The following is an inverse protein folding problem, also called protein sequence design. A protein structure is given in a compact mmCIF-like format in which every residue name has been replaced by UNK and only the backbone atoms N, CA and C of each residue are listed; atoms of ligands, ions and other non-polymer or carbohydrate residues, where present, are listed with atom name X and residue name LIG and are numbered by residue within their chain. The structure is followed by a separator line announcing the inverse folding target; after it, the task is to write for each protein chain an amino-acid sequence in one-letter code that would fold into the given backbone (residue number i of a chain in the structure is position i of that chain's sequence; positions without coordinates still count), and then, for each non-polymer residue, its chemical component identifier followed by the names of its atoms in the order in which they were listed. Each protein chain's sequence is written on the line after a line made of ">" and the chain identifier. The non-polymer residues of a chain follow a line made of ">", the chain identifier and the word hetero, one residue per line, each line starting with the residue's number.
data_IF_253584489377
#
_entry.id   IF_253584489377
#
_cell.length_a   1.000
_cell.length_b   1.000
_cell.length_c   1.000
_cell.angle_alpha   90.00
_cell.angle_beta   90.00
_cell.angle_gamma   90.00
#
_symmetry.space_group_name_H-M   'P 1'
#
loop_
_entity.id
_entity.type
_entity.pdbx_description
1 polymer ?
#
# COMPACT_ATOMS: atom_id res chain seq x y z
N UNK A 1 -12.29 2.64 23.75
CA UNK A 1 -13.67 3.15 23.85
C UNK A 1 -13.84 4.18 25.24
N UNK A 2 -13.07 3.89 26.13
CA UNK A 2 -12.99 4.06 27.61
C UNK A 2 -12.36 5.64 27.83
N UNK A 3 -11.02 5.30 27.01
CA UNK A 3 -10.03 5.99 27.15
C UNK A 3 -10.50 7.81 26.43
N UNK A 4 -11.61 7.33 25.68
CA UNK A 4 -12.06 8.43 24.62
C UNK A 4 -13.52 9.40 25.45
N UNK A 5 -13.59 8.54 26.40
CA UNK A 5 -14.84 8.92 27.42
C UNK A 5 -14.58 9.34 28.40
N UNK A 6 -13.50 9.50 28.76
CA UNK A 6 -12.94 10.08 29.80
C UNK A 6 -12.27 11.44 29.68
N UNK A 7 -11.99 12.00 28.15
CA UNK A 7 -11.74 13.13 27.84
C UNK A 7 -13.17 13.75 27.34
N UNK A 8 -14.02 13.30 27.60
CA UNK A 8 -15.59 14.35 27.67
C UNK A 8 -15.54 15.40 28.46
N UNK A 9 -15.63 16.84 27.88
CA UNK A 9 -15.77 18.13 28.69
C UNK A 9 -14.35 18.15 29.37
N UNK A 10 -13.27 17.93 28.86
CA UNK A 10 -11.64 18.45 28.73
C UNK A 10 -10.82 19.14 27.86
N UNK A 11 -10.65 20.60 28.59
CA UNK A 11 -9.96 21.41 27.53
C UNK A 11 -8.93 20.78 26.70
N UNK A 12 -9.09 21.78 25.54
CA UNK A 12 -8.27 20.51 24.31
C UNK A 12 -6.72 20.64 24.42
N UNK A 13 -6.27 21.93 25.16
CA UNK A 13 -4.59 22.09 25.42
C UNK A 13 -4.31 20.65 26.62
N UNK A 14 -5.29 20.09 27.64
CA UNK A 14 -4.62 19.34 28.47
C UNK A 14 -4.81 18.19 27.49
N UNK A 15 -5.98 17.61 26.99
CA UNK A 15 -5.81 16.68 25.91
C UNK A 15 -4.69 16.61 25.30
N UNK A 16 -4.42 17.26 24.76
CA UNK A 16 -2.55 17.40 23.86
C UNK A 16 -1.95 16.96 24.59
N UNK A 17 -1.67 17.90 25.49
CA UNK A 17 -0.40 17.33 26.55
C UNK A 17 -0.56 15.89 27.26
N UNK A 18 -1.66 15.40 27.16
CA UNK A 18 -1.78 13.98 27.74
C UNK A 18 -1.26 12.92 26.53
N UNK A 19 -1.80 13.25 25.00
CA UNK A 19 -1.61 12.39 24.02
C UNK A 19 -0.26 12.31 24.08
N UNK A 20 0.47 13.55 23.78
CA UNK A 20 1.92 13.68 23.59
C UNK A 20 2.87 12.99 25.04
N UNK A 21 2.44 13.58 26.03
CA UNK A 21 3.09 12.50 27.07
C UNK A 21 2.75 10.81 27.05
N UNK A 22 1.88 10.34 26.58
CA UNK A 22 1.47 9.11 26.16
C UNK A 22 2.22 8.46 24.95
N UNK A 23 2.65 9.47 24.00
CA UNK A 23 3.81 9.49 22.64
C UNK A 23 5.00 9.32 23.35
N UNK A 24 5.40 9.98 24.29
CA UNK A 24 6.77 10.42 24.66
C UNK A 24 6.89 9.01 25.49
N UNK A 25 5.71 8.53 26.62
CA UNK A 25 6.49 7.68 27.15
C UNK A 25 6.22 6.24 26.35
N UNK A 26 5.59 5.76 25.32
CA UNK A 26 5.65 4.65 24.27
C UNK A 26 6.61 4.56 23.46
N UNK A 27 7.20 5.98 23.35
CA UNK A 27 8.88 5.51 22.06
C UNK A 27 9.63 5.82 23.59
N UNK A 28 9.95 6.30 24.81
CA UNK A 28 10.86 5.54 25.60
C UNK A 28 11.01 4.34 25.87
N UNK A 29 9.70 3.72 26.62
CA UNK A 29 10.11 2.58 26.82
C UNK A 29 10.22 1.45 25.70
N UNK A 30 9.89 1.84 24.55
CA UNK A 30 10.00 1.19 23.30
C UNK A 30 11.59 1.20 22.72
N UNK A 31 12.17 2.74 23.25
CA UNK A 31 13.41 3.16 22.46
C UNK A 31 13.46 2.73 20.50
N UNK A 32 14.41 3.32 20.17
CA UNK A 32 14.66 4.00 18.87
C UNK A 32 14.29 2.70 17.77
N UNK A 33 14.84 1.54 18.19
CA UNK A 33 14.99 0.57 17.74
C UNK A 33 13.41 -0.21 17.56
N UNK A 34 12.77 -0.08 18.99
CA UNK A 34 11.61 -0.80 18.98
C UNK A 34 10.81 0.28 18.39
N UNK A 35 10.63 1.14 17.93
CA UNK A 35 9.67 2.16 17.45
C UNK A 35 9.83 1.90 16.21
N UNK A 36 11.24 1.89 15.34
CA UNK A 36 11.40 1.65 13.90
C UNK A 36 10.65 0.09 13.47
N UNK A 37 10.95 -0.81 14.70
CA UNK A 37 10.32 -2.56 14.37
C UNK A 37 8.58 -2.11 14.18
N UNK A 38 8.55 -1.26 15.24
CA UNK A 38 6.85 -1.45 14.94
C UNK A 38 6.47 -0.50 14.48
N UNK A 39 6.69 0.47 13.62
CA UNK A 39 6.38 0.85 12.07
C UNK A 39 6.10 0.20 10.80
N UNK A 40 7.81 -0.36 11.02
CA UNK A 40 8.07 -2.06 9.82
C UNK A 40 6.91 -2.62 9.81
N UNK A 41 6.72 -3.35 11.58
CA UNK A 41 5.57 -4.11 11.32
C UNK A 41 4.30 -3.65 11.07
N UNK A 42 3.51 -2.54 11.42
CA UNK A 42 2.42 -1.79 10.78
C UNK A 42 2.43 -1.51 9.64
N UNK A 43 3.51 -1.47 8.96
CA UNK A 43 3.36 -1.51 7.24
C UNK A 43 3.00 -2.62 6.61
N UNK A 44 3.94 -3.25 7.05
CA UNK A 44 3.89 -4.82 6.98
C UNK A 44 2.59 -5.39 6.56
N UNK A 45 1.55 -4.83 8.14
CA UNK A 45 -0.02 -5.48 8.22
C UNK A 45 -0.83 -4.91 7.41
N UNK A 46 -0.18 -3.00 6.63
CA UNK A 46 -1.10 -2.63 5.82
C UNK A 46 -1.37 -3.31 4.52
N UNK A 47 0.09 -3.97 4.02
CA UNK A 47 0.65 -4.05 3.09
C UNK A 47 0.29 -5.93 2.57
N UNK A 48 0.12 -6.29 3.46
CA UNK A 48 -0.04 -7.68 3.12
C UNK A 48 -1.53 -8.46 2.96
N UNK A 49 -2.54 -7.17 2.86
CA UNK A 49 -3.91 -7.10 2.80
C UNK A 49 -4.26 -6.96 1.70
N UNK A 50 -4.17 -7.84 0.21
CA UNK A 50 -5.11 -7.98 -1.19
C UNK A 50 -6.07 -7.39 -1.38
N UNK A 51 -7.50 -7.41 -0.08
CA UNK A 51 -8.25 -7.27 -0.13
C UNK A 51 -8.61 -5.65 0.78
N UNK A 52 -7.32 -4.91 1.10
CA UNK A 52 -7.90 -3.75 1.77
C UNK A 52 -8.94 -3.77 3.13
N UNK A 53 -8.94 -4.81 3.51
CA UNK A 53 -9.35 -4.70 4.70
C UNK A 53 -11.48 -4.95 4.44
N UNK A 54 -11.64 -4.75 3.36
CA UNK A 54 -12.95 -4.82 2.60
C UNK A 54 -13.98 -5.42 3.54
N UNK A 55 -13.83 -6.65 4.64
CA UNK A 55 -14.85 -7.11 4.71
C UNK A 55 -15.10 -6.45 6.66
N UNK A 56 -14.06 -6.19 7.23
CA UNK A 56 -14.32 -5.10 8.17
C UNK A 56 -14.93 -3.47 7.46
N UNK A 57 -14.86 -3.10 6.90
CA UNK A 57 -15.65 -1.56 6.62
C UNK A 57 -17.10 -2.51 6.17
N UNK A 58 -17.30 -3.43 5.73
CA UNK A 58 -18.45 -3.57 4.96
C UNK A 58 -19.31 -4.30 5.99
N UNK A 59 -19.09 -4.94 6.82
CA UNK A 59 -19.13 -5.80 7.93
C UNK A 59 -19.72 -4.88 9.34
N UNK A 60 -19.23 -3.79 9.17
CA UNK A 60 -19.47 -2.39 10.04
C UNK A 60 -20.50 -1.77 9.92
N UNK A 61 -20.86 -1.56 8.28
CA UNK A 61 -22.39 -1.48 8.22
C UNK A 61 -23.21 -1.88 8.01
N UNK A 62 -23.43 -3.33 7.62
CA UNK A 62 -23.82 -3.99 7.48
C UNK A 62 -24.56 -4.87 8.97
N UNK A 63 -23.67 -4.63 10.33
CA UNK A 63 -24.06 -4.40 11.92
C UNK A 63 -24.90 -3.80 11.93
N UNK A 64 -24.57 -2.41 11.69
CA UNK A 64 -24.94 -1.24 12.29
C UNK A 64 -26.54 -0.72 11.95
N UNK A 65 -26.63 -1.05 10.01
CA UNK A 65 -27.27 -0.46 9.71
C UNK A 65 -27.59 -1.80 8.83
N UNK A 66 -28.79 -2.92 8.92
CA UNK A 66 -29.00 -3.88 8.02
C UNK A 66 -30.01 -3.14 7.07
N UNK A 67 -29.67 -2.86 5.91
CA UNK A 67 -29.82 -2.42 5.05
C UNK A 67 -30.81 -3.68 4.63
N UNK A 68 -32.04 -3.81 4.84
CA UNK A 68 -33.44 -4.33 4.45
C UNK A 68 -33.46 -4.08 2.97
N UNK A 69 -32.34 -5.11 2.19
CA UNK A 69 -32.28 -4.76 0.18
C UNK A 69 -32.75 -6.16 0.31
N UNK A 70 -34.01 -6.11 0.31
CA UNK A 70 -34.17 -7.78 -0.66
C UNK A 70 -34.22 -7.85 -2.00
N UNK A 71 -33.28 -8.04 -2.07
CA UNK A 71 -32.79 -8.04 -3.31
C UNK A 71 -32.09 -9.42 -3.60
N UNK A 72 -32.57 -10.03 -4.92
CA UNK A 72 -32.21 -11.13 -5.46
C UNK A 72 -30.61 -11.41 -5.31
N UNK A 73 -29.79 -9.82 -5.66
CA UNK A 73 -28.07 -9.87 -5.54
C UNK A 73 -27.00 -10.09 -4.15
N UNK A 74 -27.82 -10.11 -2.90
CA UNK A 74 -27.43 -9.90 -1.92
C UNK A 74 -26.74 -11.16 -1.10
N UNK A 75 -27.35 -12.24 -1.34
CA UNK A 75 -26.42 -13.74 -1.49
C UNK A 75 -25.83 -13.98 -1.81
N UNK A 76 -25.43 -14.01 -3.46
CA UNK A 76 -24.26 -14.03 -4.06
C UNK A 76 -23.25 -13.01 -3.60
N UNK A 77 -23.25 -11.68 -3.20
CA UNK A 77 -22.37 -11.07 -2.80
C UNK A 77 -21.98 -10.99 -1.64
N UNK A 78 -22.89 -11.41 -1.00
CA UNK A 78 -22.63 -12.51 0.74
C UNK A 78 -21.46 -13.07 0.67
N UNK A 79 -21.70 -14.40 -0.50
CA UNK A 79 -21.19 -15.58 -0.68
C UNK A 79 -20.05 -14.94 -0.73
N UNK A 80 -19.85 -14.11 -1.65
CA UNK A 80 -18.06 -14.06 -2.19
C UNK A 80 -17.20 -12.85 -0.69
N UNK A 81 -17.88 -11.52 -0.34
CA UNK A 81 -17.63 -10.77 0.38
C UNK A 81 -17.52 -10.51 1.95
N UNK A 82 -18.15 -11.50 2.78
CA UNK A 82 -18.38 -11.77 4.22
C UNK A 82 -17.41 -12.56 4.50
N UNK A 83 -16.99 -12.71 5.64
CA UNK A 83 -15.82 -13.64 6.31
C UNK A 83 -16.56 -15.39 6.42
N UNK A 84 -18.23 -15.18 6.55
CA UNK A 84 -18.57 -16.36 6.74
C UNK A 84 -19.36 -16.79 5.33
N UNK A 85 -19.19 -16.03 4.08
CA UNK A 85 -19.65 -16.18 2.87
C UNK A 85 -18.88 -17.98 2.12
N UNK A 86 -19.20 -18.60 1.65
CA UNK A 86 -18.92 -19.77 1.23
C UNK A 86 -18.11 -19.72 0.08
N UNK A 87 -18.00 -18.72 -0.42
CA UNK A 87 -16.65 -18.33 -1.51
C UNK A 87 -15.28 -16.90 -0.96
N UNK A 88 -15.84 -16.50 0.31
CA UNK A 88 -14.80 -15.97 0.54
C UNK A 88 -13.56 -16.37 0.57
N UNK A 89 -13.19 -17.66 1.01
CA UNK A 89 -11.94 -17.98 0.42
C UNK A 89 -10.88 -17.65 -1.14
N UNK A 90 -11.92 -17.81 -1.90
CA UNK A 90 -11.84 -17.79 -3.47
C UNK A 90 -11.23 -16.18 -3.86
N UNK A 91 -12.15 -15.59 -2.93
CA UNK A 91 -12.66 -13.78 -3.17
C UNK A 91 -10.65 -13.49 -2.75
N UNK A 92 -10.33 -13.65 -1.04
CA UNK A 92 -9.51 -13.25 -0.38
C UNK A 92 -8.19 -13.63 -1.31
N UNK A 93 -7.90 -15.28 -1.62
CA UNK A 93 -6.60 -15.91 -2.36
C UNK A 93 -6.58 -15.10 -3.18
N UNK A 94 -7.44 -15.15 -4.46
CA UNK A 94 -7.46 -14.04 -5.63
C UNK A 94 -6.88 -12.79 -5.90
N UNK A 95 -8.14 -12.17 -4.80
CA UNK A 95 -7.22 -10.50 -4.59
C UNK A 95 -5.96 -10.52 -3.95
N UNK A 96 -5.59 -12.00 -2.87
CA UNK A 96 -4.03 -11.69 -2.41
C UNK A 96 -2.77 -11.82 -3.67
N UNK A 97 -3.42 -13.06 -4.24
CA UNK A 97 -2.65 -13.31 -5.38
C UNK A 97 -2.36 -12.05 -6.34
N UNK A 98 -3.43 -11.33 -6.73
CA UNK A 98 -3.29 -9.78 -7.64
C UNK A 98 -2.33 -9.03 -7.26
N UNK A 99 -2.91 -8.83 -5.87
CA UNK A 99 -1.77 -7.61 -4.83
C UNK A 99 -0.59 -7.96 -4.82
N UNK A 100 -0.15 -9.12 -4.62
CA UNK A 100 1.41 -9.23 -4.86
C UNK A 100 1.89 -9.26 -6.13
N UNK A 101 1.19 -9.76 -6.94
CA UNK A 101 1.55 -9.47 -8.46
C UNK A 101 2.11 -7.89 -8.71
N UNK A 102 1.12 -7.41 -8.41
CA UNK A 102 1.27 -5.34 -8.14
C UNK A 102 2.23 -5.08 -7.19
N UNK A 103 2.74 -5.91 -6.43
CA UNK A 103 3.68 -5.20 -5.57
C UNK A 103 5.29 -5.85 -6.38
N UNK A 104 4.97 -6.83 -6.65
CA UNK A 104 6.00 -7.64 -7.30
C UNK A 104 6.46 -6.29 -8.50
N UNK A 105 5.52 -6.26 -9.24
CA UNK A 105 6.02 -5.26 -10.79
C UNK A 105 6.35 -3.46 -10.07
N UNK A 106 5.74 -3.43 -8.96
CA UNK A 106 6.39 -2.23 -8.47
C UNK A 106 7.67 -1.86 -7.65
N UNK A 107 7.99 -3.43 -7.17
CA UNK A 107 9.63 -3.60 -6.73
C UNK A 107 10.13 -3.73 -8.07
N UNK A 108 9.82 -4.27 -9.00
CA UNK A 108 10.72 -4.37 -10.25
C UNK A 108 11.19 -2.87 -10.62
N UNK A 109 10.19 -1.30 -11.02
CA UNK A 109 10.37 -0.78 -11.78
C UNK A 109 10.95 0.32 -10.55
N UNK A 110 10.69 0.37 -9.46
CA UNK A 110 11.59 0.62 -8.07
C UNK A 110 13.68 0.35 -8.42
N UNK A 111 13.44 -0.75 -8.40
CA UNK A 111 14.99 -1.29 -8.86
C UNK A 111 15.05 -0.95 -9.98
N UNK A 112 14.66 -0.99 -11.27
CA UNK A 112 15.31 -0.56 -12.64
C UNK A 112 15.61 1.00 -12.28
N UNK A 113 14.51 1.59 -11.63
CA UNK A 113 14.93 3.23 -11.56
C UNK A 113 16.27 3.55 -10.72
N UNK A 114 16.02 2.86 -9.77
CA UNK A 114 17.72 2.87 -8.87
C UNK A 114 18.79 2.45 -10.02
N UNK A 115 19.11 1.17 -10.12
CA UNK A 115 20.42 0.82 -11.26
C UNK A 115 20.18 1.64 -12.46
N UNK A 116 19.48 2.48 -13.31
CA UNK A 116 19.22 3.29 -14.10
C UNK A 116 20.15 4.46 -13.28
N UNK A 117 19.54 5.50 -12.18
CA UNK A 117 20.12 6.17 -11.75
C UNK A 117 21.25 6.02 -11.08
N UNK A 118 21.82 5.12 -10.77
CA UNK A 118 23.18 4.53 -10.11
C UNK A 118 23.75 4.64 -11.34
N UNK A 119 23.81 4.07 -12.34
CA UNK A 119 24.80 3.94 -14.08
C UNK A 119 24.83 5.15 -14.76
N UNK A 120 23.78 6.13 -14.39
CA UNK A 120 23.52 7.28 -15.25
C UNK A 120 24.86 8.20 -14.29
N UNK A 121 24.99 7.80 -12.99
CA UNK A 121 25.82 8.70 -12.48
C UNK A 121 27.46 8.51 -12.30
N UNK A 122 27.80 6.82 -12.58
CA UNK A 122 29.11 5.77 -12.69
C UNK A 122 29.11 6.14 -14.47
N UNK A 123 28.16 6.40 -15.49
CA UNK A 123 28.56 6.67 -17.01
C UNK A 123 27.91 7.80 -17.58
N UNK A 124 28.44 9.19 -16.69
CA UNK A 124 27.70 10.34 -17.33
C UNK A 124 27.65 10.64 -19.01
N UNK A 125 28.00 9.96 -19.66
CA UNK A 125 28.42 9.97 -21.40
C UNK A 125 27.37 9.54 -21.96
N UNK A 126 26.51 8.51 -21.25
CA UNK A 126 25.24 7.98 -21.60
C UNK A 126 24.07 8.53 -21.54
N UNK A 127 24.05 9.94 -22.31
CA UNK A 127 22.88 10.53 -21.84
C UNK A 127 21.65 10.23 -22.69
N UNK A 128 21.07 9.61 -22.56
CA UNK A 128 20.00 8.85 -23.34
C UNK A 128 18.94 9.87 -23.67
N UNK A 129 18.08 9.14 -24.71
CA UNK A 129 17.31 9.74 -25.84
C UNK A 129 16.12 10.20 -24.75
N UNK A 130 15.58 11.22 -25.35
CA UNK A 130 13.95 12.24 -25.12
C UNK A 130 13.09 10.96 -24.43
N UNK A 131 12.65 10.34 -24.87
CA UNK A 131 11.41 9.23 -24.46
C UNK A 131 12.11 8.20 -23.72
N UNK A 132 13.43 8.31 -22.73
CA UNK A 132 13.99 7.57 -21.53
C UNK A 132 13.79 9.01 -20.47
N UNK A 133 14.22 10.49 -20.67
CA UNK A 133 13.89 11.16 -19.72
C UNK A 133 12.63 11.11 -19.07
N UNK A 134 11.59 10.84 -20.03
CA UNK A 134 9.93 11.10 -19.46
C UNK A 134 9.50 9.82 -18.92
N UNK A 135 10.31 9.22 -19.11
CA UNK A 135 9.68 7.70 -18.08
C UNK A 135 10.57 7.87 -17.03
N UNK A 136 11.89 8.43 -17.12
CA UNK A 136 12.12 8.63 -15.61
C UNK A 136 11.29 9.70 -15.17
N UNK A 137 11.01 10.89 -15.64
CA UNK A 137 10.23 11.79 -14.66
C UNK A 137 9.09 11.33 -13.97
N UNK A 138 8.46 10.54 -15.09
CA UNK A 138 7.03 9.57 -14.48
C UNK A 138 7.62 8.69 -13.27
N UNK A 139 8.57 7.94 -13.56
CA UNK A 139 9.04 6.82 -12.59
C UNK A 139 8.74 7.70 -11.07
N UNK A 140 10.04 8.80 -11.32
CA UNK A 140 9.85 9.47 -10.06
C UNK A 140 8.94 10.39 -9.47
N UNK A 141 8.14 10.46 -9.89
CA UNK A 141 7.12 11.56 -9.50
C UNK A 141 6.47 9.72 -8.89
N UNK A 142 5.97 9.24 -9.32
CA UNK A 142 5.27 8.01 -8.55
C UNK A 142 5.98 7.21 -7.64
N UNK A 143 7.30 6.92 -7.86
CA UNK A 143 8.08 6.68 -6.30
C UNK A 143 7.97 8.02 -5.32
N UNK A 144 8.37 9.38 -5.45
CA UNK A 144 8.24 9.96 -4.64
C UNK A 144 6.56 9.93 -3.82
N UNK A 145 5.61 10.19 -4.86
CA UNK A 145 4.41 10.02 -4.39
C UNK A 145 4.01 8.34 -3.46
N UNK A 146 4.74 7.25 -3.77
CA UNK A 146 4.73 5.61 -3.08
C UNK A 146 5.75 6.31 -1.21
N UNK A 147 6.76 7.01 -1.43
CA UNK A 147 7.23 6.86 0.00
C UNK A 147 6.79 8.20 0.83
N UNK A 148 5.72 9.47 0.05
CA UNK A 148 5.09 10.48 0.31
C UNK A 148 3.94 9.77 1.46
N UNK A 149 3.61 8.76 0.78
CA UNK A 149 2.28 8.03 1.37
C UNK A 149 2.62 7.05 2.41
N UNK A 150 3.86 6.10 1.71
CA UNK A 150 4.08 5.15 2.77
C UNK A 150 4.63 5.98 4.14
N UNK A 151 5.10 7.23 4.26
CA UNK A 151 5.40 7.51 5.38
C UNK A 151 4.16 8.23 6.20
N UNK A 152 3.21 8.49 5.80
CA UNK A 152 2.03 9.51 5.53
C UNK A 152 1.22 8.04 6.95
N UNK A 153 1.24 6.55 6.15
CA UNK A 153 0.68 5.90 6.44
C UNK A 153 1.20 5.02 7.77
N UNK A 154 2.86 5.32 8.06
CA UNK A 154 3.96 5.14 9.16
C UNK A 154 3.40 6.05 10.34
N UNK A 155 2.93 7.24 9.69
CA UNK A 155 2.56 8.15 10.71
C UNK A 155 1.66 8.26 11.45
N UNK A 156 0.99 8.59 10.71
CA UNK A 156 -0.78 8.30 11.42
C UNK A 156 -1.24 6.94 11.20
N UNK A 157 -2.47 6.58 11.08
CA UNK A 157 -3.24 5.62 11.53
C UNK A 157 -2.97 4.94 10.35
N UNK A 158 -3.10 3.39 10.78
CA UNK A 158 -2.51 2.25 9.57
C UNK A 158 -3.89 1.42 9.35
N UNK A 159 -4.55 2.15 8.11
CA UNK A 159 -5.68 1.19 7.89
C UNK A 159 -5.35 0.95 6.38
N UNK A 160 -5.79 -0.24 6.06
CA UNK A 160 -5.20 -0.68 4.46
C UNK A 160 -5.82 0.14 3.55
N UNK A 161 -7.38 0.57 3.75
CA UNK A 161 -7.94 1.22 2.99
C UNK A 161 -7.24 2.82 2.63
N UNK A 162 -7.01 3.17 3.12
CA UNK A 162 -5.52 4.21 2.52
C UNK A 162 -4.85 4.38 1.62
N UNK A 163 -4.38 2.90 1.40
CA UNK A 163 -4.26 2.15 0.34
C UNK A 163 -4.75 2.03 -1.00
N UNK A 164 -5.72 2.01 -1.08
CA UNK A 164 -6.88 1.83 -1.99
C UNK A 164 -6.96 3.16 -3.23
N UNK A 165 -6.90 4.38 -2.33
CA UNK A 165 -6.67 5.48 -2.70
C UNK A 165 -5.50 5.47 -3.66
N UNK A 166 -4.66 4.59 -3.62
CA UNK A 166 -3.02 4.63 -4.43
C UNK A 166 -3.25 3.49 -5.25
N UNK A 167 -4.32 2.85 -5.77
CA UNK A 167 -4.11 1.66 -6.42
C UNK A 167 -4.06 2.22 -7.97
N UNK A 168 -4.29 3.31 -8.60
CA UNK A 168 -3.95 3.82 -9.48
C UNK A 168 -2.33 3.73 -10.13
N UNK A 169 -1.70 4.52 -8.49
CA UNK A 169 -0.32 4.75 -8.51
C UNK A 169 0.62 3.25 -8.70
N UNK A 170 -0.14 2.14 -7.90
CA UNK A 170 0.93 0.70 -7.67
C UNK A 170 0.25 0.02 -9.01
N UNK A 171 -0.85 0.28 -9.53
CA UNK A 171 -0.93 -0.22 -11.26
C UNK A 171 -0.09 0.20 -11.96
N UNK A 172 -0.54 1.66 -11.68
CA UNK A 172 0.86 2.14 -13.08
C UNK A 172 2.26 1.83 -12.94
N UNK A 173 2.66 1.62 -11.57
CA UNK A 173 4.30 1.37 -11.56
C UNK A 173 4.46 -0.39 -12.11
N UNK A 174 3.27 -0.92 -11.31
CA UNK A 174 3.62 -2.46 -11.58
C UNK A 174 3.51 -2.46 -13.07
N UNK A 175 2.67 -1.92 -14.22
CA UNK A 175 2.54 -2.20 -15.74
C UNK A 175 4.10 -1.51 -16.01
N UNK A 176 4.86 -0.97 -15.64
CA UNK A 176 5.88 -0.64 -16.14
C UNK A 176 7.24 -0.85 -15.89
N UNK A 177 6.83 -1.40 -14.88
CA UNK A 177 7.91 -2.55 -14.36
C UNK A 177 8.24 -4.30 -14.94
N UNK A 178 6.69 -4.67 -15.36
CA UNK A 178 6.76 -5.71 -16.10
C UNK A 178 7.18 -5.53 -17.43
N UNK A 179 6.44 -4.25 -17.96
CA UNK A 179 6.82 -4.23 -19.21
C UNK A 179 8.72 -4.10 -19.58
N UNK A 180 8.88 -3.15 -18.43
CA UNK A 180 10.64 -3.46 -18.40
C UNK A 180 11.15 -4.40 -18.66
N UNK A 181 10.94 -5.73 -18.02
CA UNK A 181 11.18 -7.31 -17.68
C UNK A 181 10.84 -7.85 -19.04
N UNK A 182 9.62 -7.33 -19.34
CA UNK A 182 9.30 -8.00 -20.83
C UNK A 182 10.44 -7.56 -22.07
N UNK A 183 10.29 -6.49 -21.83
CA UNK A 183 11.29 -5.51 -23.25
C UNK A 183 12.76 -6.46 -23.13
N UNK A 184 13.46 -6.78 -21.87
CA UNK A 184 14.64 -6.94 -21.60
C UNK A 184 14.59 -8.23 -22.05
N UNK A 185 13.80 -9.57 -21.42
CA UNK A 185 13.41 -10.78 -21.97
C UNK A 185 13.74 -10.84 -23.96
N UNK A 186 12.35 -10.00 -24.55
CA UNK A 186 12.65 -9.91 -25.45
C UNK A 186 13.89 -9.71 -26.32
N UNK A 187 14.38 -8.74 -26.15
CA UNK A 187 15.93 -8.53 -26.75
C UNK A 187 17.16 -9.32 -25.95
N UNK A 188 17.01 -10.05 -25.13
CA UNK A 188 18.25 -11.25 -25.22
C UNK A 188 17.79 -12.65 -25.76
N UNK A 189 16.26 -13.16 -25.91
CA UNK A 189 15.94 -13.81 -27.05
C UNK A 189 16.33 -13.69 -28.41
N UNK A 190 16.02 -11.70 -29.29
CA UNK A 190 16.45 -11.79 -30.35
C UNK A 190 18.55 -11.67 -30.41
N UNK A 191 18.47 -11.48 -30.11
CA UNK A 191 20.26 -11.71 -29.66
C UNK A 191 20.49 -12.67 -29.95
N UNK A 192 19.98 -13.98 -29.31
CA UNK A 192 20.44 -15.67 -29.80
C UNK A 192 20.35 -15.94 -30.56
N UNK A 193 19.00 -15.36 -31.64
CA UNK A 193 18.92 -15.45 -33.17
C UNK A 193 20.03 -14.88 -34.03
N UNK A 194 20.64 -14.29 -33.45
CA UNK A 194 21.70 -13.99 -34.55
C UNK A 194 22.99 -14.38 -34.17
#
# INVERSE_FOLDING_TARGET
>A
LEIVRSFAGTDKNTRIQYEMEGIRKRIGDRGIWGTIRFWLRKQVMNFNDGTFSWYQEGYFQAWEYPLNIESSGKEPLRAFYWQDGSNYIWFTTISQGLWLFVLLGVITEAGMLLWTAVSTIRRPKYRTEENLSDRLCLSTVMIVTFIGMFLFVMLFEARARYLYNMIPVFSTMAVLGWCGIYRKCFLMFDKKRQ
#
